data_IF_086686279736
#
_entry.id   IF_086686279736
#
_cell.length_a   1.000
_cell.length_b   1.000
_cell.length_c   1.000
_cell.angle_alpha   90.00
_cell.angle_beta   90.00
_cell.angle_gamma   90.00
#
_symmetry.space_group_name_H-M   'P 1'
#
loop_
_entity.id
_entity.type
_entity.pdbx_description
1 polymer ?
#
# COMPACT_ATOMS: atom_id res chain seq x y z
N UNK A 1 -0.90 2.12 5.20
CA UNK A 1 0.72 1.80 4.78
C UNK A 1 1.37 1.87 6.09
N UNK A 2 0.59 3.12 7.02
CA UNK A 2 1.87 3.65 8.27
C UNK A 2 2.25 2.45 9.08
N UNK A 3 0.86 1.64 9.56
CA UNK A 3 1.53 0.95 10.16
C UNK A 3 2.50 -0.43 10.10
N UNK A 4 2.15 -0.44 8.43
CA UNK A 4 3.05 -1.76 7.60
C UNK A 4 4.51 -1.26 7.48
N UNK A 5 4.85 0.06 7.86
CA UNK A 5 6.33 0.58 8.11
C UNK A 5 6.35 0.95 9.61
N UNK A 6 5.95 -0.29 10.31
CA UNK A 6 6.41 -0.07 11.92
C UNK A 6 7.29 -1.40 12.24
N UNK A 7 8.35 -1.36 13.46
CA UNK A 7 9.03 -2.43 13.63
C UNK A 7 8.09 -3.94 14.08
N UNK A 8 7.31 -3.77 15.04
CA UNK A 8 5.80 -4.68 15.14
C UNK A 8 5.15 -5.36 14.13
N UNK A 9 5.21 -4.30 12.88
CA UNK A 9 4.44 -5.24 12.03
C UNK A 9 5.44 -6.18 11.01
N UNK A 10 4.08 -8.01 10.81
CA UNK A 10 5.14 -9.22 10.34
C UNK A 10 5.01 -8.37 8.91
N UNK A 11 5.67 -7.97 8.20
CA UNK A 11 5.75 -7.70 6.76
C UNK A 11 7.09 -8.02 6.52
N UNK A 12 6.92 -8.33 5.56
CA UNK A 12 8.54 -8.17 5.01
C UNK A 12 9.28 -7.12 4.97
N UNK A 13 10.62 -7.07 5.11
CA UNK A 13 11.56 -6.18 5.49
C UNK A 13 11.38 -5.25 3.77
N UNK A 14 11.86 -6.02 2.92
CA UNK A 14 11.22 -5.73 1.59
C UNK A 14 10.52 -4.77 1.11
N UNK A 15 8.94 -5.06 1.67
CA UNK A 15 7.90 -4.33 2.04
C UNK A 15 7.68 -2.92 2.62
N UNK A 16 8.54 -3.12 3.68
CA UNK A 16 8.71 -2.22 4.49
C UNK A 16 9.41 -0.73 3.70
N UNK A 17 10.39 -1.33 2.82
CA UNK A 17 11.18 -0.91 2.46
C UNK A 17 10.91 0.13 0.93
N UNK A 18 9.80 -0.66 0.25
CA UNK A 18 9.03 -0.56 -0.80
C UNK A 18 8.38 0.65 -0.61
N UNK A 19 7.37 0.83 0.70
CA UNK A 19 6.64 1.54 1.18
C UNK A 19 7.57 2.87 1.52
N UNK A 20 8.53 3.07 2.28
CA UNK A 20 9.81 4.29 2.52
C UNK A 20 10.06 4.50 0.73
N UNK A 21 10.43 4.09 -0.20
CA UNK A 21 10.94 4.57 -1.35
C UNK A 21 9.30 5.25 -1.94
N UNK A 22 8.50 4.47 -2.03
CA UNK A 22 7.35 4.79 -2.87
C UNK A 22 6.52 6.23 -2.25
N UNK A 23 5.77 6.89 -3.59
CA UNK A 23 5.48 8.22 -3.68
C UNK A 23 3.71 7.22 -4.05
N UNK A 24 3.13 8.82 -3.76
CA UNK A 24 1.01 8.34 -4.29
C UNK A 24 1.37 7.97 -5.97
N UNK A 25 2.03 8.64 -6.70
CA UNK A 25 2.46 8.64 -8.23
C UNK A 25 2.78 7.01 -8.60
N UNK A 26 3.80 5.84 -7.56
CA UNK A 26 3.58 4.32 -7.47
C UNK A 26 2.36 3.81 -7.24
N UNK A 27 1.27 4.46 -7.16
CA UNK A 27 0.23 3.64 -6.74
C UNK A 27 -0.71 3.24 -7.92
N UNK A 28 -0.78 2.11 -8.25
CA UNK A 28 -1.72 1.14 -9.66
C UNK A 28 -3.03 1.15 -8.92
N UNK A 29 -4.15 1.83 -9.43
CA UNK A 29 -5.79 1.62 -9.06
C UNK A 29 -5.99 0.34 -10.51
N UNK A 30 -6.44 -0.89 -9.47
CA UNK A 30 -6.79 -2.20 -10.75
C UNK A 30 -7.59 -3.32 -9.83
N UNK A 31 -8.48 -3.76 -10.30
CA UNK A 31 -8.91 -4.84 -10.32
C UNK A 31 -9.05 -6.04 -10.77
N UNK A 32 -7.51 -6.35 -11.15
CA UNK A 32 -6.85 -7.46 -11.73
C UNK A 32 -6.22 -8.42 -10.78
N UNK A 33 -6.02 -8.38 -9.48
CA UNK A 33 -5.46 -9.70 -8.49
C UNK A 33 -6.50 -10.09 -7.97
N UNK A 34 -7.88 -9.18 -7.36
CA UNK A 34 -8.67 -9.82 -6.50
C UNK A 34 -10.04 -9.62 -7.00
N UNK A 35 -10.11 -9.25 -7.89
CA UNK A 35 -11.90 -8.72 -8.98
C UNK A 35 -11.96 -7.61 -8.04
N UNK A 36 -11.83 -7.38 -6.94
CA UNK A 36 -12.34 -5.81 -6.55
C UNK A 36 -11.07 -4.98 -6.55
N UNK A 37 -11.48 -3.35 -6.84
CA UNK A 37 -10.73 -2.18 -7.45
C UNK A 37 -9.76 -2.38 -5.93
N UNK A 38 -8.56 -1.60 -6.26
CA UNK A 38 -7.71 -1.71 -4.71
C UNK A 38 -6.38 -0.92 -5.23
N UNK A 39 -5.40 -0.56 -4.33
CA UNK A 39 -4.50 0.24 -5.02
C UNK A 39 -3.50 -0.37 -4.73
N UNK A 40 -2.43 -0.61 -5.65
CA UNK A 40 -0.95 -1.47 -5.31
C UNK A 40 0.40 -0.75 -5.60
N UNK A 41 1.37 -1.35 -4.89
CA UNK A 41 2.38 -0.47 -5.55
C UNK A 41 3.30 -1.33 -6.86
N UNK A 42 3.19 -0.10 -7.58
CA UNK A 42 3.49 -0.67 -8.84
C UNK A 42 5.02 -1.06 -8.80
N UNK A 43 5.60 -1.23 -8.30
CA UNK A 43 7.16 -1.41 -8.21
C UNK A 43 6.99 -3.33 -7.86
N UNK A 44 5.88 -3.58 -7.07
CA UNK A 44 6.01 -5.07 -6.76
C UNK A 44 5.26 -5.15 -7.89
N UNK A 45 4.42 -5.19 -8.80
CA UNK A 45 3.61 -5.31 -10.07
C UNK A 45 4.48 -6.05 -11.12
N UNK A 46 5.88 -4.84 -11.20
CA UNK A 46 6.98 -4.93 -12.08
C UNK A 46 7.92 -5.99 -11.61
N UNK A 47 7.57 -6.28 -10.36
CA UNK A 47 8.82 -8.09 -9.41
C UNK A 47 7.82 -8.56 -10.04
N UNK A 48 6.72 -8.84 -9.85
CA UNK A 48 6.21 -9.96 -10.63
C UNK A 48 5.97 -10.24 -11.95
N UNK A 49 6.39 -9.45 -12.85
CA UNK A 49 6.81 -9.67 -14.42
C UNK A 49 5.21 -8.75 -15.29
N UNK A 50 4.85 -8.10 -14.29
CA UNK A 50 3.82 -7.16 -15.17
C UNK A 50 3.72 -5.86 -15.22
N UNK A 51 2.75 -5.68 -16.37
CA UNK A 51 3.02 -3.81 -16.79
C UNK A 51 2.02 -3.21 -15.76
N UNK A 52 2.39 -2.19 -15.13
CA UNK A 52 1.20 -1.23 -14.53
C UNK A 52 0.25 -1.00 -14.95
N UNK A 53 1.57 -0.18 -16.20
CA UNK A 53 0.11 0.83 -17.38
C UNK A 53 -0.65 0.22 -18.29
N UNK A 54 -0.26 -1.14 -17.77
CA UNK A 54 -0.88 -2.25 -19.11
C UNK A 54 -1.73 -3.23 -18.21
N UNK A 55 -2.72 -2.93 -17.32
CA UNK A 55 -2.67 -3.89 -16.23
C UNK A 55 -4.03 -4.28 -16.85
N UNK A 56 -4.63 -5.92 -17.74
CA UNK A 56 -5.86 -6.19 -17.68
C UNK A 56 -6.92 -6.27 -16.62
N UNK A 57 -8.24 -5.50 -17.08
CA UNK A 57 -9.40 -6.14 -16.30
C UNK A 57 -9.74 -7.41 -16.01
N UNK A 58 -9.76 -7.92 -14.66
CA UNK A 58 -10.53 -9.16 -14.37
C UNK A 58 -12.08 -8.87 -14.50
N UNK A 59 -12.19 -10.21 -15.02
CA UNK A 59 -13.83 -10.00 -15.46
C UNK A 59 -14.55 -11.07 -13.82
N UNK A 60 -15.26 -10.74 -13.28
CA UNK A 60 -15.99 -10.88 -12.25
C UNK A 60 -16.39 -12.86 -12.50
N UNK A 61 -17.58 -12.09 -13.86
CA UNK A 61 -17.60 -13.41 -14.31
C UNK A 61 -16.73 -14.55 -14.43
N UNK A 62 -15.75 -14.71 -15.02
CA UNK A 62 -14.78 -15.62 -15.30
C UNK A 62 -13.91 -15.62 -14.00
N UNK A 63 -14.14 -15.60 -12.81
CA UNK A 63 -13.49 -16.36 -11.60
C UNK A 63 -14.13 -17.86 -11.67
N UNK A 64 -12.91 -18.31 -12.55
CA UNK A 64 -12.98 -19.79 -12.76
C UNK A 64 -11.82 -20.57 -11.82
N UNK A 65 -12.08 -21.27 -11.17
CA UNK A 65 -11.46 -21.63 -9.90
C UNK A 65 -10.01 -22.74 -11.32
N UNK A 66 -8.93 -22.47 -11.62
CA UNK A 66 -8.32 -23.13 -12.16
C UNK A 66 -7.42 -23.22 -11.27
N UNK A 67 -6.99 -24.94 -11.56
CA UNK A 67 -5.48 -24.40 -10.83
C UNK A 67 -4.75 -23.69 -10.83
N UNK A 68 -4.48 -23.40 -11.98
CA UNK A 68 -3.43 -22.42 -12.58
C UNK A 68 -3.55 -21.27 -12.18
N UNK A 69 -4.79 -20.75 -11.83
CA UNK A 69 -5.01 -19.62 -11.18
C UNK A 69 -5.02 -19.13 -9.88
N UNK A 70 -5.03 -20.33 -9.11
CA UNK A 70 -4.84 -20.67 -7.99
C UNK A 70 -3.82 -20.11 -7.23
N UNK A 71 -2.35 -20.57 -7.90
CA UNK A 71 -0.77 -20.60 -7.53
C UNK A 71 -0.68 -19.18 -7.95
N UNK A 72 -0.96 -18.48 -9.08
CA UNK A 72 -1.01 -17.18 -9.27
C UNK A 72 -1.78 -16.21 -8.23
N UNK A 73 -2.86 -16.23 -7.83
CA UNK A 73 -3.55 -16.01 -6.75
C UNK A 73 -2.31 -16.11 -5.16
N UNK A 74 -1.95 -17.18 -5.11
CA UNK A 74 -1.47 -17.20 -4.12
C UNK A 74 0.17 -16.38 -3.91
N UNK A 75 0.58 -16.50 -4.97
CA UNK A 75 1.54 -15.89 -5.58
C UNK A 75 1.40 -14.44 -5.43
N UNK A 76 0.38 -13.76 -5.95
CA UNK A 76 -0.20 -12.39 -5.82
C UNK A 76 -0.22 -11.86 -4.46
N UNK A 77 -1.13 -12.48 -3.74
CA UNK A 77 -1.45 -12.08 -1.82
C UNK A 77 0.19 -12.08 -1.16
N UNK A 78 1.29 -13.02 -1.56
CA UNK A 78 2.37 -13.29 -1.54
C UNK A 78 3.22 -11.67 -1.50
N UNK A 79 3.54 -11.46 -2.88
CA UNK A 79 4.72 -11.08 -3.69
C UNK A 79 4.12 -9.38 -4.70
N UNK A 80 2.88 -9.01 -4.47
CA UNK A 80 2.06 -8.30 -5.02
C UNK A 80 1.40 -7.19 -3.46
N UNK A 81 2.00 -6.05 -3.33
CA UNK A 81 1.84 -5.14 -1.82
C UNK A 81 0.86 -4.12 -2.20
N UNK A 82 -0.08 -4.11 -0.97
CA UNK A 82 -1.15 -2.99 -1.11
C UNK A 82 -0.83 -1.72 -0.86
N UNK A 83 -0.61 -0.75 -1.21
CA UNK A 83 -0.67 0.54 -0.26
C UNK A 83 -1.33 1.49 -0.27
N UNK A 84 -1.47 2.87 0.32
CA UNK A 84 -2.32 3.62 0.40
C UNK A 84 -1.20 5.03 -0.52
N UNK A 85 -2.49 6.46 -0.49
CA UNK A 85 -2.36 7.66 -0.77
C UNK A 85 -1.24 8.14 0.14
N UNK A 86 -1.14 7.83 1.40
CA UNK A 86 -0.12 8.70 1.96
C UNK A 86 1.54 8.09 2.08
N UNK A 87 1.65 7.06 1.18
CA UNK A 87 3.16 6.54 1.23
C UNK A 87 4.00 7.32 1.08
N UNK A 88 3.88 8.39 0.45
CA UNK A 88 5.05 9.38 -0.28
C UNK A 88 5.38 10.15 1.17
N UNK A 89 5.09 10.11 2.78
CA UNK A 89 4.74 10.99 3.83
C UNK A 89 5.43 10.27 4.93
N UNK A 90 6.18 8.80 4.13
CA UNK A 90 6.55 7.84 5.11
C UNK A 90 8.35 7.76 4.75
N UNK A 91 9.05 7.79 5.98
CA UNK A 91 10.35 8.16 5.59
C UNK A 91 11.00 7.30 6.60
N UNK A 92 10.67 7.06 7.60
CA UNK A 92 11.75 5.60 8.72
C UNK A 92 10.38 4.13 9.67
N UNK A 93 11.00 3.75 9.94
CA UNK A 93 10.19 2.43 10.07
C UNK A 93 10.14 2.39 12.01
N UNK A 94 9.34 3.14 12.36
CA UNK A 94 9.71 3.46 13.85
C UNK A 94 9.00 2.41 14.89
N UNK A 95 9.18 2.14 15.99
CA UNK A 95 8.05 1.53 17.08
C UNK A 95 6.31 2.03 16.64
N UNK A 96 5.70 1.10 16.79
CA UNK A 96 4.09 1.26 16.92
C UNK A 96 3.85 2.54 17.05
N UNK A 97 4.11 2.38 18.52
CA UNK A 97 3.63 3.44 19.59
C UNK A 97 4.01 4.95 19.21
N UNK A 98 5.91 4.97 18.82
CA UNK A 98 6.08 6.52 18.42
C UNK A 98 5.35 6.89 17.16
N UNK A 99 4.65 5.94 16.51
CA UNK A 99 3.90 6.59 15.32
C UNK A 99 2.81 7.20 15.57
N UNK A 100 1.46 6.20 16.63
CA UNK A 100 1.06 6.62 17.18
C UNK A 100 1.05 8.18 17.89
N UNK A 101 2.01 8.24 19.04
CA UNK A 101 2.58 9.68 19.05
C UNK A 101 2.32 10.60 18.19
N UNK A 102 3.65 10.40 17.05
CA UNK A 102 3.28 11.26 15.46
C UNK A 102 1.83 11.68 15.40
N UNK A 103 1.09 10.78 15.12
CA UNK A 103 -0.66 11.09 14.67
C UNK A 103 -0.76 12.08 16.07
N UNK A 104 -0.69 11.88 17.40
CA UNK A 104 -1.22 12.94 18.32
C UNK A 104 -1.03 13.98 18.24
N UNK A 105 0.60 14.30 17.58
CA UNK A 105 1.48 15.69 17.59
C UNK A 105 0.96 16.07 16.75
N UNK A 106 1.02 15.54 15.37
CA UNK A 106 0.38 16.28 14.11
C UNK A 106 -1.03 16.69 14.06
N UNK A 107 -2.29 15.88 14.48
CA UNK A 107 -3.38 16.54 14.75
C UNK A 107 -3.33 17.78 15.86
N UNK A 108 -2.83 17.57 16.67
CA UNK A 108 -3.01 18.91 17.71
C UNK A 108 -1.79 20.28 17.07
N UNK A 109 -0.96 20.07 16.15
CA UNK A 109 -0.28 20.99 15.55
C UNK A 109 -1.17 21.55 14.36
N UNK A 110 -2.16 20.67 13.72
CA UNK A 110 -3.22 21.24 12.80
C UNK A 110 -4.10 21.66 12.80
N UNK A 111 -4.56 21.08 14.25
CA UNK A 111 -5.65 21.64 14.91
C UNK A 111 -5.09 23.22 15.30
N UNK A 112 -3.92 23.68 16.20
CA UNK A 112 -4.01 24.99 16.10
C UNK A 112 -3.74 25.96 15.08
N UNK A 113 -3.24 25.59 13.92
CA UNK A 113 -3.05 26.14 12.75
C UNK A 113 -4.65 26.71 12.21
N UNK A 114 -5.54 25.63 12.37
CA UNK A 114 -6.79 26.17 11.80
C UNK A 114 -7.30 26.93 13.41
N UNK A 115 -7.09 27.05 14.49
CA UNK A 115 -7.51 27.85 15.18
C UNK A 115 -7.12 29.21 15.35
N UNK A 116 -5.53 29.59 14.58
CA UNK A 116 -4.80 30.40 14.55
C UNK A 116 -5.61 31.20 13.21
N UNK A 117 -6.09 30.44 12.04
CA UNK A 117 -7.02 31.26 11.16
C UNK A 117 -7.79 31.51 10.95
N UNK A 118 -8.94 31.05 12.00
CA UNK A 118 -10.49 31.27 12.18
C UNK A 118 -10.36 32.37 13.64
N UNK A 119 -9.30 33.13 13.89
CA UNK A 119 -9.14 33.86 14.79
C UNK A 119 -9.40 35.22 14.56
#
# INVERSE_FOLDING_TARGET
>A
SAFIATQEANARPEYKQAILEGSAEDIVYTNFFTGVWGNYLGPSIVAAGLDPQNMPGADPSRMQFDSKTDSFKAKAWKDIWGCGQGIGALHDVPPAGELVQRFIDQYHAARQRIDLRTA
#
